data_IF_222032901322
#
_entry.id   IF_222032901322
#
_cell.length_a   1.000
_cell.length_b   1.000
_cell.length_c   1.000
_cell.angle_alpha   90.00
_cell.angle_beta   90.00
_cell.angle_gamma   90.00
#
_symmetry.space_group_name_H-M   'P 1'
#
loop_
_entity.id
_entity.type
_entity.pdbx_description
1 polymer ?
#
# COMPACT_ATOMS: atom_id res chain seq x y z
N UNK A 1 13.18 -36.50 -14.26
CA UNK A 1 13.07 -34.82 -13.79
C UNK A 1 11.57 -34.24 -13.75
N UNK A 2 11.74 -33.22 -12.62
CA UNK A 2 9.95 -32.35 -12.74
C UNK A 2 10.83 -31.72 -13.70
N UNK A 3 9.67 -31.07 -15.12
CA UNK A 3 10.48 -30.20 -16.06
C UNK A 3 9.41 -28.92 -15.41
N UNK A 4 10.34 -27.62 -15.12
CA UNK A 4 9.56 -26.18 -14.95
C UNK A 4 10.83 -25.31 -15.27
N UNK A 5 10.51 -23.89 -14.93
CA UNK A 5 11.23 -23.06 -15.99
C UNK A 5 11.89 -22.81 -14.84
N UNK A 6 13.30 -22.51 -14.89
CA UNK A 6 14.50 -22.17 -13.61
C UNK A 6 15.01 -20.90 -13.63
N UNK A 7 14.77 -20.08 -15.10
CA UNK A 7 14.98 -18.48 -15.06
C UNK A 7 14.16 -17.76 -14.57
N UNK A 8 14.44 -17.14 -13.39
CA UNK A 8 13.50 -16.39 -12.71
C UNK A 8 13.12 -15.41 -13.89
N UNK A 9 13.88 -14.61 -13.99
CA UNK A 9 13.36 -13.15 -15.24
C UNK A 9 12.35 -14.31 -16.14
N UNK A 10 12.07 -15.22 -16.44
CA UNK A 10 11.36 -15.59 -17.62
C UNK A 10 9.86 -16.00 -17.02
N UNK A 11 10.09 -16.48 -15.94
CA UNK A 11 8.97 -16.76 -15.22
C UNK A 11 8.30 -15.58 -14.44
N UNK A 12 8.90 -14.34 -13.83
CA UNK A 12 8.36 -12.87 -14.51
C UNK A 12 7.80 -12.52 -15.70
N UNK A 13 8.50 -12.40 -16.69
CA UNK A 13 7.55 -12.33 -18.22
C UNK A 13 6.43 -12.90 -18.28
N UNK A 14 6.78 -14.29 -18.00
CA UNK A 14 5.49 -15.06 -18.90
C UNK A 14 3.95 -14.95 -17.74
N UNK A 15 4.20 -14.35 -16.19
CA UNK A 15 3.00 -14.20 -15.48
C UNK A 15 3.07 -12.72 -15.90
N UNK A 16 3.86 -11.78 -16.04
CA UNK A 16 3.42 -10.93 -16.70
C UNK A 16 2.17 -10.75 -17.91
N UNK A 17 2.53 -11.32 -18.86
CA UNK A 17 2.06 -11.39 -19.82
C UNK A 17 1.22 -12.23 -19.97
N UNK A 18 0.90 -13.49 -18.97
CA UNK A 18 -0.72 -13.94 -18.54
C UNK A 18 -1.47 -13.09 -17.87
N UNK A 19 -1.03 -11.94 -17.03
CA UNK A 19 -1.87 -11.00 -16.40
C UNK A 19 -2.19 -9.83 -17.53
N UNK A 20 -1.16 -9.99 -18.49
CA UNK A 20 -2.04 -8.62 -19.06
C UNK A 20 -3.24 -9.24 -20.32
N UNK A 21 -2.65 -10.30 -20.63
CA UNK A 21 -3.83 -11.00 -21.35
C UNK A 21 -5.00 -11.50 -20.71
N UNK A 22 -5.18 -11.46 -19.62
CA UNK A 22 -6.86 -12.30 -18.54
C UNK A 22 -7.41 -11.13 -17.74
N UNK A 23 -6.49 -10.04 -17.33
CA UNK A 23 -7.01 -8.71 -16.52
C UNK A 23 -7.66 -7.79 -17.36
N UNK A 24 -8.39 -7.15 -16.82
CA UNK A 24 -9.22 -5.85 -17.43
C UNK A 24 -8.49 -4.51 -17.48
N UNK A 25 -7.38 -4.03 -18.01
CA UNK A 25 -6.45 -3.60 -17.57
C UNK A 25 -6.82 -2.11 -18.60
N UNK A 26 -7.86 -2.27 -19.36
CA UNK A 26 -8.48 -0.78 -20.05
C UNK A 26 -8.96 0.31 -19.53
N UNK A 27 -9.45 -0.27 -18.11
CA UNK A 27 -10.08 0.80 -16.86
C UNK A 27 -8.97 1.37 -16.26
N UNK A 28 -7.79 0.88 -16.27
CA UNK A 28 -6.52 1.18 -15.40
C UNK A 28 -6.26 2.55 -16.13
N UNK A 29 -5.76 3.85 -15.65
CA UNK A 29 -4.91 5.03 -16.36
C UNK A 29 -3.49 4.45 -16.85
N UNK A 30 -2.92 4.61 -17.50
CA UNK A 30 -1.10 4.18 -18.17
C UNK A 30 -0.22 4.28 -16.67
N UNK A 31 -0.42 5.37 -16.14
CA UNK A 31 0.51 5.56 -14.58
C UNK A 31 0.26 4.84 -13.83
N UNK A 32 -1.23 4.11 -13.64
CA UNK A 32 -1.23 2.78 -12.70
C UNK A 32 -1.24 1.63 -13.11
N UNK A 33 -0.89 1.14 -14.31
CA UNK A 33 -0.99 0.23 -15.11
C UNK A 33 0.04 -1.22 -14.44
N UNK A 34 0.90 -0.33 -14.14
CA UNK A 34 2.23 -1.79 -13.67
C UNK A 34 1.83 -1.73 -12.16
N UNK A 35 1.17 -0.63 -11.48
CA UNK A 35 0.69 -0.79 -9.69
C UNK A 35 0.04 -1.77 -9.89
N UNK A 36 -1.16 -2.30 -10.92
CA UNK A 36 -1.82 -2.88 -11.25
C UNK A 36 -1.66 -4.66 -11.57
N UNK A 37 -0.80 -4.22 -12.62
CA UNK A 37 -0.13 -5.91 -12.79
C UNK A 37 0.25 -6.44 -11.52
N UNK A 38 1.48 -5.60 -10.94
CA UNK A 38 2.11 -6.23 -9.34
C UNK A 38 1.04 -6.83 -8.98
N UNK A 39 0.20 -5.97 -8.19
CA UNK A 39 -0.72 -6.45 -7.25
C UNK A 39 -1.50 -7.15 -7.42
N UNK A 40 -2.47 -8.12 -8.61
CA UNK A 40 -2.47 -9.42 -9.06
C UNK A 40 -1.60 -10.26 -9.10
N UNK A 41 -0.28 -9.91 -9.88
CA UNK A 41 0.88 -11.10 -9.37
C UNK A 41 1.20 -11.30 -8.00
N UNK A 42 1.48 -10.34 -7.46
CA UNK A 42 1.27 -10.33 -5.60
C UNK A 42 -0.30 -11.35 -5.06
N UNK A 43 -0.59 -11.38 -5.69
CA UNK A 43 -2.07 -12.35 -4.90
C UNK A 43 -2.28 -13.59 -5.32
N UNK A 44 -2.19 -13.42 -7.16
CA UNK A 44 -2.70 -14.44 -7.83
C UNK A 44 -3.81 -14.49 -8.27
N UNK A 45 -4.53 -13.49 -8.14
CA UNK A 45 -6.43 -13.10 -8.70
C UNK A 45 -6.41 -12.11 -9.49
N UNK A 46 -6.64 -12.34 -10.80
CA UNK A 46 -6.97 -11.31 -11.85
C UNK A 46 -8.15 -9.96 -11.65
N UNK A 47 -9.18 -10.88 -10.89
CA UNK A 47 -10.29 -10.11 -10.34
C UNK A 47 -10.54 -9.10 -9.65
N UNK A 48 -9.23 -9.14 -8.57
CA UNK A 48 -9.19 -8.09 -8.29
C UNK A 48 -9.11 -6.72 -8.56
N UNK A 49 -8.69 -6.51 -10.09
CA UNK A 49 -8.76 -5.04 -10.67
C UNK A 49 -9.71 -4.83 -10.69
N UNK A 50 -11.34 -5.29 -10.69
CA UNK A 50 -12.61 -4.76 -10.34
C UNK A 50 -12.72 -3.91 -9.11
N UNK A 51 -11.93 -4.45 -7.73
CA UNK A 51 -11.97 -3.59 -6.82
C UNK A 51 -11.26 -2.35 -6.81
N UNK A 52 -9.71 -2.26 -7.32
CA UNK A 52 -9.44 -0.97 -7.32
C UNK A 52 -9.39 0.13 -7.57
N UNK A 53 -9.01 0.94 -6.82
CA UNK A 53 -10.17 2.60 -6.59
C UNK A 53 -8.62 3.21 -6.34
N UNK A 54 -8.76 4.34 -7.54
CA UNK A 54 -7.46 5.33 -7.04
C UNK A 54 -8.41 6.55 -7.59
N UNK A 55 -7.78 7.78 -7.15
CA UNK A 55 -7.79 9.35 -7.34
C UNK A 55 -6.97 9.39 -8.69
N UNK A 56 -7.27 10.18 -9.93
CA UNK A 56 -6.48 10.46 -10.75
C UNK A 56 -5.33 11.03 -10.86
N UNK A 57 -4.04 10.80 -11.27
CA UNK A 57 -2.48 10.76 -11.32
C UNK A 57 -2.34 10.30 -9.82
N UNK A 58 -2.78 9.50 -8.97
CA UNK A 58 -1.81 8.93 -8.08
C UNK A 58 -0.99 8.04 -8.40
N UNK A 59 -0.67 7.57 -9.29
CA UNK A 59 0.67 6.67 -9.88
C UNK A 59 2.05 7.88 -10.04
N UNK A 60 1.47 8.89 -10.72
CA UNK A 60 2.43 9.99 -10.58
C UNK A 60 2.34 10.53 -9.56
N UNK A 61 2.00 10.89 -8.50
CA UNK A 61 2.29 11.86 -7.35
C UNK A 61 3.26 10.56 -6.74
N UNK A 62 3.26 9.54 -6.53
CA UNK A 62 3.67 8.47 -5.87
C UNK A 62 4.96 8.42 -6.59
N UNK A 63 5.39 8.02 -7.73
CA UNK A 63 6.74 7.89 -8.18
C UNK A 63 7.21 9.65 -8.22
N UNK A 64 6.56 10.76 -8.46
CA UNK A 64 7.39 11.94 -7.55
C UNK A 64 8.16 12.20 -6.91
N UNK A 65 6.73 11.89 -5.64
CA UNK A 65 6.95 11.67 -4.34
C UNK A 65 8.85 11.25 -4.33
N UNK A 66 8.62 9.10 -4.66
CA UNK A 66 9.98 8.25 -4.12
C UNK A 66 11.10 8.67 -5.05
N UNK A 67 10.85 9.11 -6.26
CA UNK A 67 12.13 10.13 -7.16
C UNK A 67 12.89 11.32 -5.99
N UNK A 68 12.13 11.96 -5.37
CA UNK A 68 12.11 13.20 -4.78
C UNK A 68 12.72 12.63 -3.09
N UNK A 69 12.50 11.72 -2.99
CA UNK A 69 13.25 11.12 -1.92
C UNK A 69 12.66 11.03 -0.66
N UNK A 70 10.80 11.32 -0.84
CA UNK A 70 9.90 10.80 0.28
C UNK A 70 10.05 9.82 1.06
N UNK A 71 9.89 10.09 2.70
CA UNK A 71 9.89 9.13 3.54
C UNK A 71 8.63 7.96 2.84
N UNK A 72 8.40 6.57 3.24
CA UNK A 72 7.86 5.86 3.06
C UNK A 72 7.59 5.52 4.75
N UNK A 73 5.65 5.65 4.82
CA UNK A 73 5.30 5.41 6.55
C UNK A 73 4.39 4.23 6.14
N UNK A 74 5.09 3.33 7.13
CA UNK A 74 4.13 1.83 6.83
C UNK A 74 3.85 1.66 8.29
N UNK A 75 2.26 0.72 8.28
CA UNK A 75 1.36 0.45 9.28
C UNK A 75 2.48 -0.90 10.37
N UNK A 76 2.77 -1.60 9.36
CA UNK A 76 2.91 -2.86 9.91
C UNK A 76 4.66 -3.11 9.46
N UNK A 77 4.92 -4.26 10.25
CA UNK A 77 6.22 -4.41 9.72
C UNK A 77 6.69 -5.18 8.56
N UNK A 78 5.77 -5.91 8.01
CA UNK A 78 5.33 -7.14 7.35
C UNK A 78 5.36 -5.94 5.58
N UNK A 79 5.06 -4.85 5.77
CA UNK A 79 4.86 -3.79 4.85
C UNK A 79 6.35 -3.10 5.05
N UNK A 80 6.53 -2.70 5.64
CA UNK A 80 8.07 -1.75 5.80
C UNK A 80 9.33 -2.98 5.30
N UNK A 81 9.09 -4.59 5.59
CA UNK A 81 10.73 -5.40 5.57
C UNK A 81 9.89 -6.00 3.93
N UNK A 82 8.95 -5.97 3.86
CA UNK A 82 8.71 -6.66 2.18
C UNK A 82 9.27 -5.49 1.07
N UNK A 83 9.09 -4.12 1.58
CA UNK A 83 10.09 -3.24 0.09
C UNK A 83 11.41 -3.35 0.09
N UNK A 84 10.80 -3.65 -1.35
CA UNK A 84 12.62 -4.01 -2.30
C UNK A 84 13.42 -2.29 -2.18
N UNK A 85 14.28 -2.09 -1.01
CA UNK A 85 15.01 -1.11 -0.84
C UNK A 85 16.44 -1.13 -2.23
N UNK A 86 16.29 -1.53 -2.62
CA UNK A 86 17.57 -1.82 -3.83
C UNK A 86 16.34 -1.38 -4.95
N UNK A 87 15.62 -1.22 -5.06
CA UNK A 87 14.60 -0.58 -5.78
C UNK A 87 14.14 1.01 -5.76
N UNK A 88 14.28 1.31 -4.59
CA UNK A 88 13.99 2.55 -4.49
C UNK A 88 14.52 3.82 -4.99
N UNK A 89 14.22 4.75 -5.76
CA UNK A 89 15.21 5.63 -6.46
C UNK A 89 15.91 6.39 -5.59
N UNK A 90 16.11 6.87 -4.40
CA UNK A 90 16.43 7.98 -3.53
C UNK A 90 16.85 7.88 -2.08
N UNK A 91 16.94 6.61 -2.11
CA UNK A 91 17.85 5.63 -0.35
C UNK A 91 16.26 6.23 0.27
N UNK A 92 15.02 5.98 -0.02
CA UNK A 92 13.91 6.81 0.45
C UNK A 92 13.86 5.93 2.28
N UNK A 93 13.39 6.73 3.27
CA UNK A 93 13.46 5.92 4.69
C UNK A 93 12.07 5.21 4.65
N UNK A 94 12.11 4.58 5.42
CA UNK A 94 11.04 3.00 5.75
C UNK A 94 11.29 3.29 6.57
N UNK A 95 9.81 3.98 7.26
CA UNK A 95 9.50 4.53 9.07
C UNK A 95 8.26 3.09 9.11
N UNK A 96 8.21 2.56 10.50
CA UNK A 96 6.91 1.56 11.11
C UNK A 96 7.70 2.18 12.55
N UNK A 97 6.28 2.76 12.85
CA UNK A 97 6.25 3.16 14.61
C UNK A 97 5.47 1.78 15.38
N UNK A 98 5.11 1.08 14.28
CA UNK A 98 4.22 0.11 15.33
C UNK A 98 4.57 -0.65 16.72
N UNK A 99 5.95 -0.48 16.68
CA UNK A 99 6.63 -1.57 17.83
C UNK A 99 7.32 -0.10 18.79
N UNK A 100 7.50 0.74 17.97
CA UNK A 100 8.43 1.50 19.17
C UNK A 100 8.07 2.63 20.36
N UNK A 101 9.05 2.71 21.52
CA UNK A 101 8.64 2.89 22.58
C UNK A 101 7.60 4.15 22.80
N UNK A 102 6.68 3.62 23.71
CA UNK A 102 5.49 4.22 24.24
C UNK A 102 4.70 4.14 23.39
N UNK A 103 4.68 3.41 22.15
CA UNK A 103 3.58 3.42 21.58
C UNK A 103 2.24 2.44 22.34
N UNK A 104 2.47 1.52 23.48
CA UNK A 104 1.53 0.49 24.29
C UNK A 104 0.64 1.83 25.02
N UNK A 105 1.59 2.39 25.92
CA UNK A 105 1.44 3.58 26.74
C UNK A 105 0.40 4.28 26.13
N UNK A 106 0.33 4.94 24.91
CA UNK A 106 0.03 6.00 24.44
C UNK A 106 -1.35 5.38 24.07
N UNK A 107 -1.45 4.16 23.87
CA UNK A 107 -2.92 3.12 23.27
C UNK A 107 -4.14 3.51 24.65
N UNK A 108 -3.23 3.05 25.45
CA UNK A 108 -4.12 3.06 26.83
C UNK A 108 -4.79 4.40 27.17
N UNK A 109 -3.76 5.18 26.93
CA UNK A 109 -4.05 6.86 26.98
C UNK A 109 -5.29 7.44 26.58
N UNK A 110 -5.15 7.18 25.49
CA UNK A 110 -6.15 7.54 24.03
C UNK A 110 -7.09 6.39 23.19
N UNK A 111 -7.20 5.23 24.44
CA UNK A 111 -8.34 4.13 24.54
C UNK A 111 -8.31 4.03 22.94
N UNK A 112 -7.38 3.58 21.91
CA UNK A 112 -7.34 3.53 20.88
C UNK A 112 -6.21 2.55 20.72
N UNK A 113 -6.32 1.90 19.41
CA UNK A 113 -5.46 0.18 18.97
C UNK A 113 -3.88 1.21 19.15
N UNK A 114 -2.83 -0.23 18.89
CA UNK A 114 -1.35 0.92 18.99
C UNK A 114 -1.40 1.36 17.20
N UNK A 115 -1.85 0.68 16.47
CA UNK A 115 -1.73 0.68 15.02
C UNK A 115 -2.14 2.08 14.85
N UNK A 116 -3.19 2.62 15.21
CA UNK A 116 -3.33 3.78 15.05
C UNK A 116 -2.95 4.87 15.76
N UNK A 117 -2.80 4.58 17.28
CA UNK A 117 -1.93 5.78 17.66
C UNK A 117 -0.18 5.84 17.87
N UNK A 118 0.06 4.85 17.04
CA UNK A 118 1.39 4.53 16.11
C UNK A 118 1.94 5.81 15.39
N UNK A 119 0.88 6.38 14.55
CA UNK A 119 0.94 7.24 13.34
C UNK A 119 1.07 8.69 13.87
N UNK A 120 0.72 8.82 15.38
CA UNK A 120 1.15 10.34 16.35
C UNK A 120 2.59 10.42 15.77
N UNK A 121 3.58 9.58 15.83
CA UNK A 121 5.07 9.38 15.60
C UNK A 121 5.29 10.00 14.26
N UNK A 122 4.16 10.07 13.33
CA UNK A 122 4.71 10.38 11.65
C UNK A 122 4.58 11.33 11.26
N UNK A 123 3.89 11.97 12.28
CA UNK A 123 3.89 13.67 11.94
C UNK A 123 4.95 14.43 11.79
N UNK A 124 6.13 14.24 12.07
CA UNK A 124 7.34 14.85 11.41
C UNK A 124 7.54 14.71 10.27
N UNK A 125 7.14 13.43 9.92
CA UNK A 125 7.46 13.05 8.77
C UNK A 125 6.63 12.73 7.27
N UNK A 126 5.12 13.39 8.10
CA UNK A 126 3.95 12.99 6.84
C UNK A 126 3.90 13.95 5.69
N UNK A 127 4.52 15.26 6.18
CA UNK A 127 4.46 16.30 4.72
C UNK A 127 5.15 14.99 3.64
N UNK A 128 4.53 15.10 2.27
CA UNK A 128 4.81 14.69 1.13
C UNK A 128 5.24 13.40 1.52
N UNK A 129 4.66 12.71 2.37
CA UNK A 129 5.46 11.03 2.40
C UNK A 129 4.68 10.48 1.51
N UNK A 130 4.83 9.39 1.36
CA UNK A 130 4.16 8.11 0.97
C UNK A 130 3.68 6.67 1.75
N UNK A 131 2.16 7.10 2.34
CA UNK A 131 1.96 6.22 3.60
C UNK A 131 1.39 5.21 3.03
N UNK A 132 1.47 3.95 3.59
CA UNK A 132 1.18 2.81 3.15
C UNK A 132 0.60 1.66 4.18
N UNK A 133 -0.64 1.59 4.02
CA UNK A 133 -1.76 0.78 5.16
C UNK A 133 -1.70 -0.63 4.37
N UNK A 134 -1.00 -1.67 5.33
CA UNK A 134 -1.53 -2.95 4.54
C UNK A 134 -1.82 -3.99 5.51
N UNK A 135 -2.47 -3.59 6.75
CA UNK A 135 -2.87 -4.46 7.72
C UNK A 135 -4.03 -3.34 8.58
N UNK A 136 -3.96 -2.82 9.03
CA UNK A 136 -4.94 -1.81 10.36
C UNK A 136 -5.68 -0.84 9.67
N UNK A 137 -7.12 -1.62 9.38
CA UNK A 137 -7.74 -0.49 9.28
C UNK A 137 -8.20 0.78 10.00
N UNK A 138 -8.07 0.20 11.79
CA UNK A 138 -7.54 1.40 12.30
C UNK A 138 -6.77 2.69 12.13
N UNK A 139 -5.59 2.17 11.90
CA UNK A 139 -4.21 2.71 10.81
C UNK A 139 -4.97 3.64 10.11
N UNK A 140 -5.77 3.66 9.10
CA UNK A 140 -6.32 4.41 8.11
C UNK A 140 -7.51 5.58 8.41
N UNK A 141 -8.52 4.98 9.43
CA UNK A 141 -9.37 5.53 10.00
C UNK A 141 -8.75 6.64 11.04
N UNK A 142 -7.75 6.87 11.70
CA UNK A 142 -7.12 7.26 12.66
C UNK A 142 -5.82 8.38 11.50
N UNK A 143 -5.70 8.33 10.14
CA UNK A 143 -4.76 8.71 9.83
C UNK A 143 -5.97 9.62 8.77
N UNK A 144 -7.11 9.51 8.55
CA UNK A 144 -8.27 10.32 8.01
C UNK A 144 -8.16 11.65 8.99
N UNK A 145 -8.71 11.16 10.44
CA UNK A 145 -8.36 12.07 11.85
C UNK A 145 -7.65 12.93 12.34
N UNK A 146 -6.38 12.51 11.61
CA UNK A 146 -5.17 13.49 11.60
C UNK A 146 -5.36 14.34 10.38
N UNK A 147 -5.69 13.96 9.47
CA UNK A 147 -5.65 14.66 7.96
C UNK A 147 -7.05 16.11 8.75
N UNK A 148 -8.25 15.79 9.12
CA UNK A 148 -9.40 16.41 9.54
C UNK A 148 -8.83 17.53 10.40
N UNK A 149 -7.88 17.02 11.30
CA UNK A 149 -7.66 17.95 12.48
C UNK A 149 -6.27 19.02 11.94
N UNK A 150 -5.90 18.75 10.42
CA UNK A 150 -5.09 19.74 10.08
C UNK A 150 -3.61 19.39 9.72
N UNK A 151 -3.28 18.05 10.30
CA UNK A 151 -2.15 17.22 10.05
C UNK A 151 -0.99 17.62 8.82
N UNK A 152 -0.02 17.65 8.39
CA UNK A 152 0.58 17.23 6.74
C UNK A 152 0.41 16.50 6.14
N UNK A 153 -0.25 16.87 4.63
CA UNK A 153 -0.75 16.03 4.33
C UNK A 153 0.72 14.80 3.74
N UNK A 154 0.27 13.70 3.29
CA UNK A 154 0.99 12.77 2.53
C UNK A 154 0.74 12.82 1.11
N UNK A 155 2.08 12.69 0.35
CA UNK A 155 1.88 12.51 -1.35
C UNK A 155 1.22 11.68 -1.94
N UNK A 156 0.78 10.68 -1.43
CA UNK A 156 -0.12 9.64 -2.03
C UNK A 156 -0.71 8.34 -0.57
N UNK A 157 -1.21 8.16 -0.15
CA UNK A 157 -1.75 7.09 0.62
C UNK A 157 -2.15 6.08 -0.23
N UNK A 158 -1.60 5.06 -0.10
CA UNK A 158 -1.60 3.42 -0.56
C UNK A 158 -2.33 2.58 0.85
N UNK A 159 -4.10 2.44 0.25
CA UNK A 159 -4.83 1.98 1.33
C UNK A 159 -5.21 0.51 1.31
N UNK A 160 -4.38 -0.61 2.02
CA UNK A 160 -4.72 -1.54 1.59
C UNK A 160 -4.77 -2.90 3.30
N UNK A 161 -6.11 -2.01 4.05
CA UNK A 161 -6.25 -2.22 5.36
C UNK A 161 -6.90 -3.91 4.84
N UNK A 162 -6.64 -4.86 5.72
CA UNK A 162 -7.62 -5.95 5.45
C UNK A 162 -8.53 -6.35 6.54
N UNK A 163 -9.65 -7.07 6.66
CA UNK A 163 -10.67 -7.74 7.33
C UNK A 163 -11.93 -7.37 7.37
N UNK A 164 -12.82 -7.58 8.60
CA UNK A 164 -14.24 -7.82 8.46
C UNK A 164 -14.75 -6.97 8.78
N UNK A 165 -13.51 -5.74 10.38
CA UNK A 165 -14.28 -5.29 10.97
C UNK A 165 -13.49 -3.57 10.53
N UNK A 166 -13.91 -2.58 9.67
CA UNK A 166 -13.34 -1.35 9.36
C UNK A 166 -12.76 -1.19 8.18
N UNK A 167 -12.10 -2.53 7.39
CA UNK A 167 -11.48 -2.50 6.46
C UNK A 167 -11.93 -2.08 5.06
N UNK A 168 -13.32 -2.64 5.06
CA UNK A 168 -14.01 -1.78 3.63
C UNK A 168 -14.63 -0.55 3.96
N UNK A 169 -14.81 -0.12 5.31
CA UNK A 169 -15.69 1.20 5.76
C UNK A 169 -14.14 2.15 5.68
N UNK A 170 -13.07 2.00 5.98
CA UNK A 170 -12.15 2.66 6.25
C UNK A 170 -11.74 3.57 4.95
N UNK A 171 -11.52 2.56 3.84
CA UNK A 171 -11.19 2.62 2.56
C UNK A 171 -12.32 3.49 1.76
N UNK A 172 -13.30 3.29 2.13
CA UNK A 172 -14.65 3.82 1.53
C UNK A 172 -14.44 5.40 1.97
N UNK A 173 -14.32 5.20 3.19
CA UNK A 173 -14.24 7.07 3.90
C UNK A 173 -13.08 7.57 3.13
N UNK A 174 -11.95 6.86 2.99
CA UNK A 174 -11.18 7.78 2.25
C UNK A 174 -11.07 7.85 0.66
N UNK A 175 -12.14 7.01 0.03
CA UNK A 175 -12.55 6.90 -1.25
C UNK A 175 -13.40 8.13 -1.51
N UNK A 176 -14.50 8.89 -0.41
CA UNK A 176 -15.77 9.34 -0.80
C UNK A 176 -15.10 10.67 -0.01
N UNK A 177 -13.96 11.36 0.61
CA UNK A 177 -13.37 12.45 0.85
C UNK A 177 -11.97 11.93 1.24
N UNK A 178 -10.89 12.03 -0.28
CA UNK A 178 -9.63 11.57 0.65
C UNK A 178 -8.67 12.85 0.72
N UNK A 179 -9.32 13.90 1.34
CA UNK A 179 -8.49 15.14 2.13
C UNK A 179 -7.92 15.82 0.53
N UNK A 180 -8.04 15.73 -0.18
CA UNK A 180 -7.22 16.26 -1.16
C UNK A 180 -6.01 15.17 -1.35
N UNK A 181 -5.78 14.30 -1.36
CA UNK A 181 -5.04 13.44 -0.98
C UNK A 181 -4.52 12.25 -2.17
N UNK A 182 -4.24 12.24 -3.13
CA UNK A 182 -3.86 11.16 -3.71
C UNK A 182 -3.96 9.68 -3.63
N UNK A 183 -4.97 8.74 -3.80
CA UNK A 183 -4.81 7.54 -3.64
C UNK A 183 -4.98 6.48 -3.87
N UNK A 184 -4.48 5.40 -3.91
CA UNK A 184 -4.73 3.80 -4.47
C UNK A 184 -5.20 3.06 -3.44
N UNK A 185 -6.63 1.89 -3.67
CA UNK A 185 -7.30 1.39 -2.38
C UNK A 185 -7.75 -0.02 -2.92
N UNK A 186 -7.45 -1.18 -2.37
CA UNK A 186 -8.73 -2.13 -2.84
C UNK A 186 -10.19 -2.38 -1.64
N UNK A 187 -10.66 -1.87 -2.91
CA UNK A 187 -12.32 -2.06 -2.49
C UNK A 187 -12.78 -3.06 -1.37
N UNK A 188 -13.58 -2.66 -0.30
CA UNK A 188 -13.93 -3.82 0.18
C UNK A 188 -13.20 -4.66 1.31
N UNK A 189 -12.75 -5.84 1.64
CA UNK A 189 -12.46 -6.42 2.71
C UNK A 189 -11.14 -6.81 2.20
N UNK A 190 -10.99 -7.07 1.27
CA UNK A 190 -9.96 -7.84 0.24
C UNK A 190 -8.60 -6.60 0.82
N UNK A 191 -7.16 -7.18 0.98
CA UNK A 191 -6.26 -6.76 1.32
C UNK A 191 -5.61 -7.54 2.33
N UNK A 192 -4.23 -6.68 3.61
CA UNK A 192 -3.66 -7.19 4.18
C UNK A 192 -2.52 -7.93 3.96
N UNK A 193 -1.97 -8.30 5.42
CA UNK A 193 -0.85 -8.74 6.18
C UNK A 193 -0.80 -10.03 5.85
N UNK A 194 -2.05 -10.37 6.53
CA UNK A 194 -1.39 -12.02 6.93
C UNK A 194 -2.03 -13.22 6.09
N UNK A 195 -2.15 -12.67 4.99
CA UNK A 195 -2.69 -13.88 4.02
C UNK A 195 -1.35 -14.32 3.18
N UNK A 196 -0.42 -13.25 3.19
CA UNK A 196 0.70 -14.36 2.36
C UNK A 196 1.31 -15.33 3.14
N UNK A 197 0.46 -15.85 4.10
CA UNK A 197 0.86 -17.03 4.63
C UNK A 197 -0.70 -17.98 4.40
N UNK A 198 -1.31 -17.93 3.94
CA UNK A 198 -2.48 -18.40 4.09
C UNK A 198 -2.89 -18.55 2.88
N UNK A 199 -2.84 -18.68 1.89
CA UNK A 199 -2.94 -18.70 1.24
C UNK A 199 -4.19 -17.91 0.77
N UNK A 200 -4.25 -17.05 -0.61
CA UNK A 200 -5.31 -16.42 -0.69
C UNK A 200 -5.54 -14.79 -0.51
N UNK A 201 -5.06 -13.67 -0.51
CA UNK A 201 -5.50 -12.15 -1.32
C UNK A 201 -4.48 -11.59 -0.11
N UNK A 202 -3.39 -11.60 -0.44
CA UNK A 202 -2.35 -11.08 0.37
C UNK A 202 -2.50 -9.69 0.53
N UNK A 203 -2.69 -8.58 1.39
CA UNK A 203 -2.34 -7.32 1.85
C UNK A 203 -0.86 -6.85 1.70
N UNK A 204 -0.23 -6.92 2.71
CA UNK A 204 1.14 -6.73 2.83
C UNK A 204 2.10 -6.53 1.50
N UNK A 205 1.34 -8.13 0.93
CA UNK A 205 2.13 -8.20 -0.72
C UNK A 205 0.93 -7.30 -1.56
N UNK A 206 0.21 -7.08 -1.52
CA UNK A 206 -0.48 -6.13 -2.14
C UNK A 206 0.32 -4.63 -1.99
N UNK A 207 0.15 -4.15 -0.68
CA UNK A 207 0.90 -2.62 -0.49
C UNK A 207 2.26 -2.43 -1.04
N UNK A 208 2.80 -3.85 -0.71
CA UNK A 208 4.29 -3.94 -0.99
C UNK A 208 4.44 -3.58 -2.54
N UNK A 209 3.54 -4.39 -3.28
CA UNK A 209 3.55 -5.05 -4.44
C UNK A 209 2.98 -3.22 -5.21
N UNK A 210 2.42 -2.66 -4.50
CA UNK A 210 2.05 -0.97 -4.87
C UNK A 210 3.22 -0.38 -5.09
N UNK A 211 4.31 -0.18 -3.84
CA UNK A 211 5.52 0.56 -3.38
C UNK A 211 6.30 0.24 -4.26
N UNK A 212 6.53 -1.11 -4.51
CA UNK A 212 7.84 -1.40 -5.63
C UNK A 212 7.51 -1.30 -6.95
N UNK A 213 6.40 -1.05 -7.18
CA UNK A 213 5.61 -0.97 -8.60
C UNK A 213 5.87 0.44 -8.81
N UNK A 214 5.51 1.38 -8.26
CA UNK A 214 5.84 2.92 -8.04
C UNK A 214 7.33 3.65 -8.22
N UNK A 215 8.37 2.53 -7.74
CA UNK A 215 9.48 2.89 -7.04
C UNK A 215 10.56 2.73 -8.48
N UNK A 216 10.56 1.74 -9.17
CA UNK A 216 11.07 1.80 -10.49
C UNK A 216 10.34 1.48 -11.84
N UNK A 217 10.82 1.89 -13.09
CA UNK A 217 10.74 1.53 -14.22
C UNK A 217 10.72 0.59 -14.74
N UNK A 218 11.78 -0.43 -14.41
CA UNK A 218 11.91 -1.98 -14.68
C UNK A 218 10.41 -2.80 -14.54
N UNK A 219 9.66 -3.21 -14.61
CA UNK A 219 9.15 -4.57 -14.58
C UNK A 219 9.97 -5.83 -13.95
#
# INVERSE_FOLDING_TARGET
MIDYIRDGQEIYRNSFSIIRAEARLDTIPADLEKLAVRVIHACGMVDVIEDLRFSPGAGSAGRNALAAGAPILCDARMVSEGITRTRLPANNPIICTLHDEGVREMALELGNTRSAVALELWRPHLEGSVVVIGNAPTALFYLLEMLDAGAPKPALILGFPVGFVGAAESKAMLAADSRGVPFVIMQGRRGGSAMAVXARGGGSAMAVAAVNALATEIE
#
